data_IF_164701837309
#
_entry.id   IF_164701837309
#
_cell.length_a   1.000
_cell.length_b   1.000
_cell.length_c   1.000
_cell.angle_alpha   90.00
_cell.angle_beta   90.00
_cell.angle_gamma   90.00
#
_symmetry.space_group_name_H-M   'P 1'
#
loop_
_entity.id
_entity.type
_entity.pdbx_description
1 polymer ?
#
# COMPACT_ATOMS: atom_id res chain seq x y z
N UNK A 1 -21.84 -22.22 2.91
CA UNK A 1 -20.61 -21.20 2.68
C UNK A 1 -20.26 -21.73 1.34
N UNK A 2 -20.12 -20.45 0.25
CA UNK A 2 -19.27 -21.17 -1.06
C UNK A 2 -17.98 -21.42 -0.93
N UNK A 3 -17.62 -22.08 -1.78
CA UNK A 3 -16.04 -22.63 -1.95
C UNK A 3 -15.19 -21.27 -2.32
N UNK A 4 -15.17 -20.48 -2.88
CA UNK A 4 -15.04 -19.44 -3.11
C UNK A 4 -14.49 -18.60 -1.90
N UNK A 5 -15.61 -18.60 -0.64
CA UNK A 5 -15.45 -17.93 0.76
C UNK A 5 -14.77 -18.98 1.19
N UNK A 6 -14.66 -20.27 1.36
CA UNK A 6 -13.35 -21.04 2.44
C UNK A 6 -12.28 -20.92 1.67
N UNK A 7 -12.05 -20.83 0.31
CA UNK A 7 -10.71 -20.29 -0.14
C UNK A 7 -9.82 -19.33 0.21
N UNK A 8 -11.23 -18.12 0.17
CA UNK A 8 -10.34 -16.91 1.20
C UNK A 8 -10.02 -16.82 2.68
N UNK A 9 -10.84 -17.39 3.12
CA UNK A 9 -10.83 -17.68 4.64
C UNK A 9 -9.20 -18.31 4.82
N UNK A 10 -8.63 -19.45 3.73
CA UNK A 10 -7.54 -20.30 4.10
C UNK A 10 -6.65 -18.78 3.60
N UNK A 11 -6.57 -18.04 2.83
CA UNK A 11 -5.47 -17.43 2.01
C UNK A 11 -5.30 -16.39 3.16
N UNK A 12 -6.20 -15.78 4.45
CA UNK A 12 -6.14 -14.61 5.22
C UNK A 12 -5.96 -15.63 6.33
N UNK A 13 -5.94 -16.89 6.71
CA UNK A 13 -5.14 -17.72 7.61
C UNK A 13 -3.89 -17.75 7.16
N UNK A 14 -3.44 -18.14 6.08
CA UNK A 14 -1.95 -18.40 5.74
C UNK A 14 -1.06 -16.92 5.55
N UNK A 15 -1.85 -15.74 5.24
CA UNK A 15 -0.91 -14.57 5.45
C UNK A 15 -1.06 -14.33 6.99
N UNK A 16 -2.18 -14.07 7.94
CA UNK A 16 -2.16 -14.17 9.03
C UNK A 16 -0.61 -14.75 10.00
N UNK A 17 -0.97 -16.16 9.43
CA UNK A 17 0.35 -16.51 10.42
C UNK A 17 1.92 -16.27 9.16
N UNK A 18 1.73 -15.97 8.02
CA UNK A 18 2.95 -15.50 7.48
C UNK A 18 3.50 -14.04 8.41
N UNK A 19 2.65 -12.96 8.51
CA UNK A 19 3.12 -11.93 8.97
C UNK A 19 3.29 -11.82 10.45
N UNK A 20 3.32 -13.14 11.29
CA UNK A 20 3.39 -13.30 12.75
C UNK A 20 5.15 -13.86 12.80
N UNK A 21 5.53 -14.50 11.66
CA UNK A 21 6.60 -15.47 11.16
C UNK A 21 7.62 -14.41 10.79
N UNK A 22 7.46 -13.28 10.14
CA UNK A 22 8.41 -12.48 9.08
C UNK A 22 9.36 -11.68 9.95
N UNK A 23 8.94 -11.09 11.13
CA UNK A 23 9.58 -10.70 11.61
C UNK A 23 10.81 -11.68 12.21
N UNK A 24 10.87 -12.28 12.33
CA UNK A 24 11.95 -13.53 12.42
C UNK A 24 12.84 -13.98 11.73
N UNK A 25 12.29 -14.28 10.30
CA UNK A 25 12.89 -15.05 9.37
C UNK A 25 12.45 -14.47 8.43
N UNK A 26 13.67 -15.29 7.05
CA UNK A 26 13.92 -14.26 5.83
C UNK A 26 12.47 -14.92 4.95
N UNK A 27 12.78 -14.12 3.84
CA UNK A 27 11.14 -14.68 3.11
C UNK A 27 12.04 -15.65 1.84
N UNK A 28 11.64 -16.66 1.67
CA UNK A 28 12.02 -18.04 1.39
C UNK A 28 10.75 -19.03 1.87
N UNK A 29 11.42 -20.40 0.88
CA UNK A 29 10.52 -21.70 1.09
C UNK A 29 10.47 -21.82 2.94
N UNK A 30 11.40 -21.87 3.38
CA UNK A 30 11.47 -22.26 4.84
C UNK A 30 10.08 -21.76 5.27
N UNK A 31 9.86 -20.36 5.46
CA UNK A 31 9.48 -19.35 5.97
C UNK A 31 7.42 -19.84 5.71
N UNK A 32 7.72 -19.74 4.10
CA UNK A 32 6.18 -20.40 3.67
C UNK A 32 5.87 -22.01 4.23
N UNK A 33 6.42 -22.88 4.21
CA UNK A 33 6.38 -24.14 5.15
C UNK A 33 5.94 -24.11 6.64
N UNK A 34 6.89 -22.98 7.51
CA UNK A 34 6.57 -23.06 8.33
C UNK A 34 4.89 -22.14 8.73
N UNK A 35 4.59 -21.16 7.76
CA UNK A 35 3.23 -20.54 7.63
C UNK A 35 2.49 -21.73 7.37
N UNK A 36 2.72 -23.12 6.66
CA UNK A 36 1.90 -23.83 6.25
C UNK A 36 1.68 -24.80 7.75
N UNK A 37 2.50 -24.63 8.37
CA UNK A 37 2.52 -26.34 9.60
C UNK A 37 1.75 -25.04 10.68
N UNK A 38 1.94 -23.55 10.81
CA UNK A 38 1.36 -23.07 11.61
C UNK A 38 -0.03 -22.41 11.23
N UNK A 39 -0.74 -22.69 10.11
CA UNK A 39 -2.08 -23.22 9.68
C UNK A 39 -2.26 -24.18 9.62
N UNK A 40 -2.05 -25.33 10.28
CA UNK A 40 -2.25 -26.48 10.10
C UNK A 40 -2.50 -27.00 8.64
N UNK A 41 -2.03 -26.66 8.09
CA UNK A 41 -2.13 -27.06 6.05
C UNK A 41 -1.26 -28.34 5.97
N UNK A 42 -1.23 -28.97 5.46
CA UNK A 42 -0.50 -29.73 4.58
C UNK A 42 0.67 -29.29 4.06
N UNK A 43 1.61 -30.34 4.01
CA UNK A 43 3.15 -29.57 3.27
C UNK A 43 2.55 -29.71 2.19
N UNK A 44 2.96 -28.30 0.70
CA UNK A 44 2.98 -27.82 -0.12
C UNK A 44 1.00 -27.55 -0.12
N UNK A 45 0.32 -26.97 0.36
CA UNK A 45 -0.84 -26.80 0.09
C UNK A 45 -1.09 -25.38 0.04
N UNK A 46 0.06 -24.50 0.46
CA UNK A 46 -0.02 -23.43 0.20
C UNK A 46 -0.06 -22.60 -1.50
N UNK A 47 0.56 -23.85 -2.02
CA UNK A 47 0.63 -23.92 -3.95
C UNK A 47 -0.98 -24.13 -4.06
N UNK A 48 -1.56 -24.49 -3.80
CA UNK A 48 -3.28 -25.09 -4.26
C UNK A 48 -3.92 -23.94 -3.83
N UNK A 49 -3.66 -23.33 -2.59
CA UNK A 49 -4.10 -21.75 -2.06
C UNK A 49 -3.52 -20.88 -2.98
N UNK A 50 -2.69 -20.47 -3.01
CA UNK A 50 -1.95 -19.84 -4.33
C UNK A 50 -0.89 -20.28 -4.98
N UNK A 51 -1.71 -20.57 -6.36
CA UNK A 51 -1.60 -21.15 -7.55
C UNK A 51 0.11 -20.67 -8.27
N UNK A 52 0.13 -19.32 -8.25
CA UNK A 52 0.88 -18.58 -8.90
C UNK A 52 2.17 -18.23 -7.91
N UNK A 53 2.20 -19.01 -6.70
CA UNK A 53 3.39 -18.67 -5.65
C UNK A 53 3.14 -17.22 -5.22
N UNK A 54 4.66 -17.06 -5.38
CA UNK A 54 5.25 -16.31 -3.76
C UNK A 54 5.03 -14.62 -4.56
N UNK A 55 4.72 -14.91 -5.92
CA UNK A 55 3.95 -13.30 -6.90
C UNK A 55 2.67 -13.22 -5.99
N UNK A 56 1.64 -13.84 -6.03
CA UNK A 56 0.17 -14.19 -5.83
C UNK A 56 0.21 -14.14 -3.93
N UNK A 57 1.30 -14.82 -3.21
CA UNK A 57 1.23 -14.48 -1.19
C UNK A 57 1.85 -13.07 -1.66
N UNK A 58 2.40 -12.60 -2.28
CA UNK A 58 2.91 -10.78 -1.96
C UNK A 58 2.25 -9.75 -2.40
N UNK A 59 0.83 -10.66 -3.54
CA UNK A 59 0.18 -9.41 -3.86
C UNK A 59 -1.04 -9.71 -3.25
N UNK A 60 -1.41 -10.44 -2.17
CA UNK A 60 -2.35 -10.80 -1.39
C UNK A 60 -2.25 -10.25 0.08
N UNK A 61 -1.12 -10.39 0.25
CA UNK A 61 -0.40 -9.75 1.78
C UNK A 61 -1.08 -8.43 2.10
N UNK A 62 -0.63 -7.47 0.71
CA UNK A 62 -0.91 -6.34 0.51
C UNK A 62 -2.14 -5.94 -0.08
N UNK A 63 -2.82 -6.54 -0.45
CA UNK A 63 -4.07 -6.47 -0.24
C UNK A 63 -5.03 -6.64 1.34
N UNK A 64 -4.27 -7.36 2.08
CA UNK A 64 -4.59 -7.92 3.59
C UNK A 64 -4.38 -6.62 3.99
N UNK A 65 -3.11 -6.01 3.80
CA UNK A 65 -2.15 -4.64 4.34
C UNK A 65 -3.46 -3.25 3.93
N UNK A 66 -3.63 -2.86 3.25
CA UNK A 66 -4.80 -2.48 2.82
C UNK A 66 -5.81 -2.12 3.43
N UNK A 67 -6.26 -3.87 3.64
CA UNK A 67 -7.35 -3.89 4.03
C UNK A 67 -7.72 -3.19 5.51
N UNK A 68 -6.10 -3.53 6.44
CA UNK A 68 -6.23 -3.16 7.88
C UNK A 68 -6.10 -1.88 7.97
N UNK A 69 -5.57 -1.30 6.90
CA UNK A 69 -5.59 0.16 6.95
C UNK A 69 -6.86 0.69 6.69
N UNK A 70 -7.83 0.25 6.01
CA UNK A 70 -9.27 0.90 5.69
C UNK A 70 -9.94 0.41 6.95
N UNK A 71 -9.85 -0.91 7.38
CA UNK A 71 -10.75 -1.18 9.23
C UNK A 71 -9.96 -0.55 10.56
N UNK A 72 -9.27 -0.30 10.17
CA UNK A 72 -8.57 0.98 11.05
C UNK A 72 -9.29 2.42 11.11
N UNK A 73 -9.21 3.08 9.87
CA UNK A 73 -9.91 4.18 9.76
C UNK A 73 -11.23 4.24 9.67
N UNK A 74 -11.95 2.95 9.77
CA UNK A 74 -13.02 2.76 10.30
C UNK A 74 -13.50 3.39 11.68
N UNK A 75 -12.55 3.23 12.23
CA UNK A 75 -12.72 2.89 13.89
C UNK A 75 -12.01 5.01 14.44
N UNK A 76 -11.85 5.46 13.53
CA UNK A 76 -11.15 7.01 14.06
C UNK A 76 -11.94 7.95 13.33
N UNK A 77 -12.32 9.26 13.88
CA UNK A 77 -13.29 10.18 13.24
C UNK A 77 -12.40 10.65 11.74
N UNK A 78 -13.54 10.36 10.82
CA UNK A 78 -13.15 11.12 9.56
C UNK A 78 -12.62 12.68 9.60
N UNK A 79 -11.58 12.76 8.73
CA UNK A 79 -11.25 14.17 8.86
C UNK A 79 -12.15 14.89 7.52
N UNK A 80 -12.07 15.69 7.69
CA UNK A 80 -12.95 16.86 6.46
C UNK A 80 -12.24 16.79 5.11
N UNK A 81 -11.09 17.52 5.46
CA UNK A 81 -9.93 17.49 3.98
C UNK A 81 -9.42 16.54 3.43
N UNK A 82 -9.50 16.91 2.41
CA UNK A 82 -8.83 15.41 1.37
C UNK A 82 -7.54 15.11 1.96
N UNK A 83 -7.03 16.05 2.04
CA UNK A 83 -5.46 16.11 2.65
C UNK A 83 -5.17 15.39 3.70
N UNK A 84 -6.16 15.76 4.54
CA UNK A 84 -6.03 15.36 6.11
C UNK A 84 -6.33 13.42 5.88
N UNK A 85 -7.33 12.98 4.96
CA UNK A 85 -7.55 11.72 4.75
C UNK A 85 -6.35 10.90 4.37
N UNK A 86 -5.93 11.74 3.37
CA UNK A 86 -4.54 10.97 2.45
C UNK A 86 -3.73 11.03 3.25
N UNK A 87 -3.11 11.75 4.26
CA UNK A 87 -2.13 11.91 5.33
C UNK A 87 -2.39 10.95 6.93
N UNK A 88 -3.63 10.74 6.88
CA UNK A 88 -4.14 9.72 7.66
C UNK A 88 -3.90 8.24 7.30
N UNK A 89 -4.28 7.86 6.09
CA UNK A 89 -4.47 6.60 5.78
C UNK A 89 -3.46 6.25 5.23
N UNK A 90 -1.39 7.15 4.80
CA UNK A 90 -0.52 7.18 4.23
C UNK A 90 0.04 6.52 5.75
N UNK A 91 -0.07 7.20 7.00
CA UNK A 91 0.53 6.97 8.13
C UNK A 91 -0.11 5.49 9.10
N UNK A 92 -1.42 5.19 8.77
CA UNK A 92 -1.72 4.05 9.19
C UNK A 92 -1.21 3.12 8.06
N UNK A 93 -1.11 3.17 6.88
CA UNK A 93 -0.39 2.16 6.32
C UNK A 93 0.52 1.74 5.66
N UNK A 94 1.83 2.90 6.42
CA UNK A 94 3.14 3.15 6.74
C UNK A 94 3.54 1.78 8.16
N UNK A 95 2.69 2.00 8.88
CA UNK A 95 2.83 1.37 10.21
C UNK A 95 2.06 -0.05 9.96
N UNK A 96 1.28 -0.27 8.97
CA UNK A 96 1.33 -1.84 8.99
C UNK A 96 2.52 -2.33 8.63
N UNK A 97 3.01 -1.68 7.81
CA UNK A 97 4.34 -2.45 6.94
C UNK A 97 5.57 -3.20 8.02
N UNK A 98 5.51 -2.69 8.92
CA UNK A 98 6.61 -2.17 10.19
C UNK A 98 7.02 -4.17 9.85
N UNK A 99 6.04 -5.25 10.12
CA UNK A 99 6.60 -6.28 10.29
C UNK A 99 7.43 -7.08 9.12
N UNK A 100 7.46 -6.31 7.85
CA UNK A 100 8.17 -6.75 7.08
C UNK A 100 9.80 -6.09 6.82
N UNK A 101 9.37 -4.49 7.43
CA UNK A 101 10.38 -3.63 6.62
C UNK A 101 11.65 -4.39 8.15
N UNK A 102 11.13 -4.08 9.14
CA UNK A 102 11.94 -4.45 10.22
C UNK A 102 12.55 -5.93 10.19
N UNK A 103 11.96 -6.97 8.87
CA UNK A 103 12.98 -7.77 8.50
C UNK A 103 14.10 -7.91 7.45
N UNK A 104 14.83 -8.44 7.50
CA UNK A 104 15.78 -8.81 6.06
C UNK A 104 14.74 -8.49 4.94
N UNK A 105 13.68 -8.67 5.00
CA UNK A 105 12.28 -9.00 3.84
C UNK A 105 12.32 -7.82 3.06
N UNK A 106 13.18 -6.36 3.37
CA UNK A 106 12.93 -5.21 2.59
C UNK A 106 13.70 -5.66 1.37
N UNK A 107 14.59 -6.63 1.21
CA UNK A 107 15.29 -6.32 -0.29
C UNK A 107 14.65 -7.18 -0.99
N UNK A 108 13.10 -8.49 -0.28
CA UNK A 108 12.22 -8.78 -1.68
C UNK A 108 12.02 -7.89 -2.44
N UNK A 109 11.67 -6.86 -2.07
CA UNK A 109 10.94 -5.69 -2.76
C UNK A 109 11.51 -5.55 -3.59
N UNK A 110 12.69 -4.54 -3.00
CA UNK A 110 13.93 -4.03 -4.39
C UNK A 110 14.34 -5.26 -5.59
N UNK A 111 14.30 -6.46 -4.85
CA UNK A 111 14.95 -7.49 -5.75
C UNK A 111 13.80 -7.78 -7.04
N UNK A 112 12.84 -7.14 -6.75
CA UNK A 112 11.16 -7.45 -7.74
C UNK A 112 10.38 -6.06 -7.61
N UNK A 113 11.07 -4.76 -8.70
CA UNK A 113 10.86 -3.54 -8.59
C UNK A 113 9.51 -3.49 -9.27
N UNK A 114 8.91 -3.99 -10.02
CA UNK A 114 8.13 -3.71 -10.84
C UNK A 114 6.68 -4.44 -9.86
N UNK A 115 6.82 -5.57 -9.79
CA UNK A 115 5.61 -6.05 -8.90
C UNK A 115 5.48 -4.94 -7.61
N UNK A 116 6.43 -4.32 -6.77
CA UNK A 116 6.56 -3.36 -5.77
C UNK A 116 5.92 -2.67 -5.70
N UNK A 117 6.17 -2.05 -7.34
CA UNK A 117 5.70 -0.56 -7.91
C UNK A 117 4.03 -1.12 -8.24
N UNK A 118 3.59 -2.25 -8.60
CA UNK A 118 2.21 -2.51 -9.10
C UNK A 118 1.29 -2.58 -8.14
N UNK A 119 1.77 -3.33 -6.46
CA UNK A 119 1.48 -3.02 -5.26
C UNK A 119 1.58 -1.68 -4.69
N UNK A 120 2.29 -1.01 -4.65
CA UNK A 120 2.36 0.37 -4.15
C UNK A 120 1.77 0.99 -4.67
N UNK A 121 1.45 1.19 -6.06
CA UNK A 121 0.36 1.68 -6.91
C UNK A 121 -1.13 1.63 -6.60
N UNK A 122 -1.82 0.61 -6.56
CA UNK A 122 -2.40 -0.56 -5.73
C UNK A 122 -2.99 0.17 -4.52
N UNK A 123 -2.25 -0.04 -3.49
CA UNK A 123 -1.96 1.03 -2.30
C UNK A 123 -2.86 2.67 -2.50
N UNK A 124 -1.75 3.27 -3.12
CA UNK A 124 -2.16 4.58 -3.38
C UNK A 124 -3.59 4.73 -4.07
N UNK A 125 -4.51 3.55 -5.11
CA UNK A 125 -5.35 3.72 -5.37
C UNK A 125 -6.49 3.80 -4.40
N UNK A 126 -6.34 2.41 -3.46
CA UNK A 126 -7.03 2.06 -2.58
C UNK A 126 -7.05 3.69 -1.55
N UNK A 127 -6.21 4.50 -1.15
CA UNK A 127 -6.22 5.66 -0.29
C UNK A 127 -6.66 6.87 -0.81
N UNK A 128 -6.77 6.86 -2.12
CA UNK A 128 -6.96 7.88 -2.88
C UNK A 128 -9.04 7.47 -2.88
N UNK A 129 -9.25 6.84 -3.13
CA UNK A 129 -10.72 5.74 -3.13
C UNK A 129 -11.35 6.51 -1.63
N UNK A 130 -10.80 5.75 -0.63
CA UNK A 130 -11.07 6.45 0.89
C UNK A 130 -11.26 7.82 1.13
N UNK A 131 -10.22 8.92 0.45
CA UNK A 131 -10.46 10.43 0.29
C UNK A 131 -11.76 10.62 -0.55
N UNK A 132 -12.22 9.64 -1.46
CA UNK A 132 -13.36 10.25 -1.92
C UNK A 132 -13.40 10.65 -3.60
N UNK A 133 -11.99 10.16 -4.02
CA UNK A 133 -11.52 10.50 -5.49
C UNK A 133 -11.88 9.06 -6.36
N UNK A 134 -13.01 10.36 -7.21
CA UNK A 134 -13.53 9.21 -8.32
C UNK A 134 -12.75 9.60 -9.84
N UNK A 135 -11.80 9.94 -9.89
CA UNK A 135 -11.47 10.26 -11.12
C UNK A 135 -10.86 8.71 -12.01
N UNK A 136 -11.27 8.81 -13.21
CA UNK A 136 -10.94 7.71 -14.17
C UNK A 136 -9.84 8.33 -15.60
N UNK A 137 -9.76 9.52 -15.53
CA UNK A 137 -9.20 10.26 -16.51
C UNK A 137 -7.66 10.51 -16.09
N UNK A 138 -6.85 10.95 -16.87
CA UNK A 138 -5.36 11.68 -16.80
C UNK A 138 -5.17 12.06 -15.27
N UNK A 139 -6.06 12.39 -14.24
CA UNK A 139 -5.99 12.89 -12.61
C UNK A 139 -5.89 10.95 -12.35
N UNK A 140 -6.41 10.21 -12.80
CA UNK A 140 -6.37 8.84 -11.66
C UNK A 140 -4.93 8.57 -12.20
N UNK A 141 -4.02 8.54 -13.04
CA UNK A 141 -2.57 8.11 -12.61
C UNK A 141 -1.90 9.19 -12.30
N UNK A 142 -1.92 10.58 -12.64
CA UNK A 142 -1.40 11.99 -11.51
C UNK A 142 -1.44 12.11 -10.27
N UNK A 143 -2.49 11.70 -9.78
CA UNK A 143 -2.69 11.45 -8.63
C UNK A 143 -2.24 10.30 -7.80
N UNK A 144 -2.39 9.30 -8.23
CA UNK A 144 -1.68 8.01 -7.80
C UNK A 144 0.17 8.16 -7.98
N UNK A 145 0.57 8.46 -9.15
CA UNK A 145 1.87 8.56 -9.56
C UNK A 145 2.60 9.87 -8.27
N UNK A 146 1.70 10.88 -7.74
CA UNK A 146 2.34 11.78 -6.97
C UNK A 146 2.49 11.00 -5.68
N UNK A 147 1.34 10.53 -4.99
CA UNK A 147 0.81 9.57 -3.93
C UNK A 147 1.86 8.33 -3.82
N UNK A 148 2.36 7.77 -5.02
CA UNK A 148 3.39 6.63 -4.61
C UNK A 148 4.49 7.21 -4.49
N UNK A 149 5.31 8.35 -4.94
CA UNK A 149 6.40 8.85 -4.25
C UNK A 149 6.41 9.36 -2.54
N UNK A 150 5.44 9.69 -2.47
CA UNK A 150 5.08 10.00 -0.87
C UNK A 150 5.36 8.49 -0.10
N UNK A 151 4.41 8.04 -0.87
CA UNK A 151 4.07 7.01 0.04
C UNK A 151 5.63 5.74 0.14
N UNK A 152 6.68 5.58 -0.60
CA UNK A 152 7.98 4.99 -0.78
C UNK A 152 9.04 5.96 -0.02
N UNK A 153 9.11 7.36 -0.10
CA UNK A 153 9.80 8.05 0.94
C UNK A 153 9.29 7.63 2.51
N UNK A 154 8.11 7.65 2.44
CA UNK A 154 7.60 7.15 3.95
C UNK A 154 8.00 6.40 4.35
N UNK A 155 7.91 5.05 3.38
CA UNK A 155 8.42 4.58 4.21
C UNK A 155 10.05 4.52 4.20
N UNK A 156 10.51 4.87 3.05
CA UNK A 156 12.00 4.56 3.86
C UNK A 156 12.41 5.47 4.37
N UNK A 157 12.21 7.03 5.10
CA UNK A 157 12.11 7.58 6.44
C UNK A 157 11.60 6.84 7.65
N UNK A 158 11.01 5.69 7.55
CA UNK A 158 10.13 5.40 8.58
C UNK A 158 11.52 4.44 8.99
N UNK A 159 11.43 3.96 7.91
CA UNK A 159 12.82 2.79 8.03
C UNK A 159 13.98 3.47 9.15
N UNK A 160 14.12 4.52 9.34
CA UNK A 160 15.47 5.67 9.61
C UNK A 160 15.07 6.03 11.12
N UNK A 161 13.53 6.13 11.28
CA UNK A 161 13.14 6.79 12.19
C UNK A 161 13.06 6.50 13.83
N UNK A 162 13.82 6.86 14.24
CA UNK A 162 14.23 6.92 16.10
C UNK A 162 13.28 7.04 16.77
N UNK A 163 12.54 8.34 16.39
CA UNK A 163 11.56 9.31 17.50
C UNK A 163 10.35 8.37 17.82
N UNK A 164 10.07 8.66 19.28
CA UNK A 164 8.96 8.45 20.22
C UNK A 164 7.85 8.36 19.15
N UNK A 165 7.19 6.92 19.24
CA UNK A 165 5.36 6.78 18.11
C UNK A 165 6.04 7.24 16.90
N UNK A 166 7.33 7.34 16.16
CA UNK A 166 7.24 7.70 14.70
C UNK A 166 6.64 8.73 14.61
N UNK A 167 7.17 10.18 15.55
CA UNK A 167 6.38 11.70 15.07
C UNK A 167 7.13 11.80 14.20
N UNK A 168 8.11 11.98 13.66
CA UNK A 168 9.17 12.39 12.78
C UNK A 168 8.55 12.15 11.28
N UNK A 169 8.15 10.83 11.35
CA UNK A 169 7.86 9.74 10.15
C UNK A 169 5.89 10.72 9.84
N UNK A 170 5.18 10.81 11.24
CA UNK A 170 4.26 11.52 10.70
C UNK A 170 4.12 12.94 10.50
N UNK A 171 5.42 13.64 10.71
CA UNK A 171 5.21 14.81 10.13
C UNK A 171 6.05 14.86 8.65
N UNK A 172 6.98 14.22 8.36
CA UNK A 172 7.29 13.79 7.18
C UNK A 172 6.15 13.78 5.85
N UNK A 173 4.98 12.55 6.63
CA UNK A 173 4.00 12.37 5.87
C UNK A 173 3.05 13.52 5.08
N UNK A 174 3.04 14.17 6.34
CA UNK A 174 1.84 15.79 6.23
C UNK A 174 2.45 16.68 5.41
N UNK A 175 3.72 16.76 5.23
CA UNK A 175 4.31 18.03 4.81
C UNK A 175 4.18 17.75 3.12
N UNK A 176 4.85 15.67 3.44
CA UNK A 176 4.66 15.56 1.73
C UNK A 176 3.29 15.58 1.44
N UNK A 177 2.46 15.00 1.97
CA UNK A 177 1.23 15.04 1.33
C UNK A 177 0.45 16.66 0.60
N UNK A 178 0.61 17.87 1.97
CA UNK A 178 0.48 19.15 1.49
C UNK A 178 1.00 19.86 -0.07
N UNK A 179 2.28 19.07 -0.06
CA UNK A 179 3.40 19.62 -1.17
C UNK A 179 2.67 18.85 -2.20
N UNK A 180 2.24 17.15 -2.33
CA UNK A 180 1.67 17.04 -3.56
C UNK A 180 0.01 17.35 -3.90
N UNK A 181 -0.82 17.61 -3.08
CA UNK A 181 -1.76 18.67 -3.45
C UNK A 181 -1.85 19.76 -3.80
N UNK A 182 -0.75 20.44 -3.03
CA UNK A 182 -0.41 22.34 -4.06
C UNK A 182 0.18 21.70 -5.01
N UNK A 183 1.02 21.20 -5.70
CA UNK A 183 1.54 20.55 -7.20
C UNK A 183 0.62 19.76 -7.83
N UNK A 184 -0.09 19.23 -7.46
CA UNK A 184 -1.35 19.01 -8.32
C UNK A 184 -2.38 20.22 -8.70
N UNK A 185 -2.67 20.70 -7.54
CA UNK A 185 -3.85 21.84 -7.84
C UNK A 185 -2.98 22.77 -8.56
N UNK A 186 -1.54 22.89 -9.19
CA UNK A 186 -0.57 23.87 -9.79
C UNK A 186 -0.99 23.76 -11.14
N UNK A 187 -0.73 22.08 -11.20
CA UNK A 187 -0.60 21.32 -12.67
C UNK A 187 -2.12 21.53 -13.12
N UNK A 188 -2.79 20.99 -12.50
CA UNK A 188 -4.29 21.46 -13.30
C UNK A 188 -4.96 22.66 -13.46
N UNK A 189 -4.18 23.67 -13.21
CA UNK A 189 -4.48 25.65 -13.30
C UNK A 189 -3.36 25.36 -14.76
N UNK A 190 -1.84 24.76 -15.09
CA UNK A 190 -1.57 24.88 -15.87
C UNK A 190 -2.06 24.45 -17.21
N UNK A 191 -2.64 23.09 -17.08
CA UNK A 191 -3.32 22.34 -18.28
C UNK A 191 -4.71 22.56 -18.21
N UNK A 192 -5.38 23.57 -17.54
CA UNK A 192 -6.62 24.04 -17.94
C UNK A 192 -6.53 24.56 -19.48
N UNK A 193 -7.51 24.20 -20.47
CA UNK A 193 -7.66 24.28 -21.99
C UNK A 193 -7.48 25.94 -22.55
N UNK A 194 -8.09 26.66 -21.54
CA UNK A 194 -7.79 28.20 -21.53
C UNK A 194 -6.44 29.17 -21.83
N UNK A 195 -5.53 27.89 -20.91
CA UNK A 195 -4.04 28.52 -21.50
C UNK A 195 -3.10 27.73 -21.68
N UNK A 196 -3.57 26.70 -23.04
CA UNK A 196 -2.29 26.22 -23.75
C UNK A 196 -2.99 26.63 -25.19
N UNK A 197 -1.87 27.76 -25.58
CA UNK A 197 -2.44 28.20 -26.75
C UNK A 197 -2.74 27.21 -28.26
N UNK A 198 -2.01 26.13 -27.75
CA UNK A 198 -1.88 25.21 -29.31
C UNK A 198 -3.21 24.56 -29.37
N UNK A 199 -4.27 24.76 -28.73
CA UNK A 199 -6.11 24.55 -28.15
C UNK A 199 -6.63 25.53 -29.26
N UNK A 200 -6.25 26.78 -29.16
CA UNK A 200 -6.95 27.85 -29.98
C UNK A 200 -6.80 28.26 -31.70
N UNK A 201 -5.74 27.02 -31.54
CA UNK A 201 -5.37 26.93 -33.36
C UNK A 201 -6.59 26.33 -34.07
N UNK A 202 -7.24 25.21 -33.28
CA UNK A 202 -8.22 24.10 -33.79
C UNK A 202 -9.81 24.35 -33.21
N UNK A 203 -10.28 25.45 -32.82
CA UNK A 203 -12.07 25.78 -32.53
C UNK A 203 -11.60 27.69 -33.72
#
# INVERSE_FOLDING_TARGET
MSIQAAHHIKKISFVQSLLELLPFNEWNNKLLKEAEEKCGFAKGYSLIVFPEGLSEIVGFLEEYLDNIMLESLKRIAEPSKIRDKISLAVKIRVKTVLPIIHSKNAAYFALNPIQGTAVAFRSCDTIWRYAGDKSLDFNYYTKRGLLLSVYVSSILFYTQDESENYIETDKFIENAVENIVKTFSQMKKLLAPSKIPIVRMFT
#
